data_IF_487750402870
#
_entry.id   IF_487750402870
#
_cell.length_a   1.000
_cell.length_b   1.000
_cell.length_c   1.000
_cell.angle_alpha   90.00
_cell.angle_beta   90.00
_cell.angle_gamma   90.00
#
_symmetry.space_group_name_H-M   'P 1'
#
loop_
_entity.id
_entity.type
_entity.pdbx_description
1 polymer ?
#
# COMPACT_ATOMS: atom_id res chain seq x y z
N UNK A 1 -15.78 -20.64 18.41
CA UNK A 1 -16.04 -19.09 18.57
C UNK A 1 -16.18 -19.13 17.04
N UNK A 2 -16.68 -18.65 16.07
CA UNK A 2 -17.09 -18.08 14.66
C UNK A 2 -16.25 -16.88 14.62
N UNK A 3 -15.80 -16.58 13.61
CA UNK A 3 -15.38 -15.19 13.02
C UNK A 3 -15.81 -15.29 11.64
N UNK A 4 -16.51 -14.42 11.59
CA UNK A 4 -16.94 -13.55 10.05
C UNK A 4 -16.38 -12.30 9.32
N UNK A 5 -15.90 -12.12 8.56
CA UNK A 5 -15.15 -10.98 7.74
C UNK A 5 -16.48 -10.85 6.86
N UNK A 6 -16.44 -9.30 6.57
CA UNK A 6 -17.60 -8.15 6.16
C UNK A 6 -17.25 -8.46 4.39
N UNK A 7 -17.85 -8.74 3.44
CA UNK A 7 -17.70 -9.12 2.22
C UNK A 7 -16.30 -7.59 1.86
N UNK A 8 -17.08 -6.53 2.10
CA UNK A 8 -16.68 -5.07 1.71
C UNK A 8 -15.41 -4.86 2.96
N UNK A 9 -14.72 -5.65 3.66
CA UNK A 9 -13.94 -5.21 5.00
C UNK A 9 -12.30 -5.40 4.19
N UNK A 10 -11.60 -4.25 4.32
CA UNK A 10 -10.24 -3.49 3.65
C UNK A 10 -9.96 -2.72 3.14
N UNK A 11 -9.43 -2.71 1.67
CA UNK A 11 -8.98 -1.55 0.68
C UNK A 11 -10.19 -1.03 -0.02
N UNK A 12 -10.80 -0.13 -0.45
CA UNK A 12 -11.85 0.57 -1.27
C UNK A 12 -10.41 0.14 -2.36
N UNK A 13 -11.12 0.10 -3.83
CA UNK A 13 -10.50 0.05 -5.32
C UNK A 13 -9.07 0.64 -5.53
N UNK A 14 -9.70 2.37 -4.97
CA UNK A 14 -8.58 3.16 -4.97
C UNK A 14 -7.37 3.29 -4.18
N UNK A 15 -8.02 2.41 -3.14
CA UNK A 15 -6.65 2.17 -1.89
C UNK A 15 -5.68 1.15 -2.21
N UNK A 16 -6.78 0.03 -3.06
CA UNK A 16 -5.60 -0.95 -3.04
C UNK A 16 -5.13 -0.73 -4.23
N UNK A 17 -5.78 -0.34 -5.43
CA UNK A 17 -4.28 0.57 -6.96
C UNK A 17 -3.22 1.04 -6.43
N UNK A 18 -3.11 2.10 -5.61
CA UNK A 18 -2.51 2.83 -5.39
C UNK A 18 -1.46 2.22 -4.57
N UNK A 19 -1.57 1.22 -3.78
CA UNK A 19 -0.80 0.64 -2.98
C UNK A 19 0.08 -0.32 -3.64
N UNK A 20 -0.96 -1.15 -4.78
CA UNK A 20 -0.11 -2.06 -5.64
C UNK A 20 0.83 -1.43 -6.70
N UNK A 21 0.38 -0.11 -6.97
CA UNK A 21 1.02 0.39 -7.87
C UNK A 21 2.69 1.13 -7.58
N UNK A 22 2.19 1.61 -5.98
CA UNK A 22 3.40 1.78 -4.81
C UNK A 22 4.30 0.76 -5.38
N UNK A 23 4.09 -0.37 -4.66
CA UNK A 23 4.74 -2.03 -4.45
C UNK A 23 5.55 -2.32 -5.41
N UNK A 24 5.29 -2.48 -7.63
CA UNK A 24 5.21 -2.42 -7.83
C UNK A 24 6.56 -1.52 -8.78
N UNK A 25 6.47 -0.34 -8.15
CA UNK A 25 7.12 0.76 -9.24
C UNK A 25 8.84 0.48 -9.04
N UNK A 26 9.30 -0.06 -7.64
CA UNK A 26 10.82 -0.56 -7.99
C UNK A 26 11.26 -1.52 -8.74
N UNK A 27 10.14 -2.30 -9.56
CA UNK A 27 10.42 -3.23 -10.47
C UNK A 27 10.69 -2.67 -12.02
N UNK A 28 10.07 -1.58 -12.47
CA UNK A 28 9.70 -1.16 -13.47
C UNK A 28 10.87 0.49 -13.26
N UNK A 29 11.18 0.71 -12.22
CA UNK A 29 11.86 1.92 -12.30
C UNK A 29 13.16 2.18 -11.06
N UNK A 30 13.82 3.32 -12.06
CA UNK A 30 15.32 2.41 -10.76
C UNK A 30 14.92 3.47 -9.21
N UNK A 31 15.73 3.16 -8.22
CA UNK A 31 15.46 4.06 -7.03
C UNK A 31 15.73 5.64 -7.39
N UNK A 32 15.81 6.48 -6.68
CA UNK A 32 14.88 6.65 -5.74
C UNK A 32 12.95 6.75 -6.00
N UNK A 33 12.40 6.10 -5.28
CA UNK A 33 11.11 6.27 -5.72
C UNK A 33 10.55 6.80 -4.56
N UNK A 34 9.32 7.86 -4.54
CA UNK A 34 8.75 8.81 -3.75
C UNK A 34 7.30 8.64 -3.69
N UNK A 35 6.88 8.99 -2.80
CA UNK A 35 5.22 9.34 -3.02
C UNK A 35 5.25 11.04 -2.30
N UNK A 36 3.96 11.38 -2.94
CA UNK A 36 3.74 13.01 -2.31
C UNK A 36 3.05 12.99 -1.15
N UNK A 37 3.72 13.13 0.22
CA UNK A 37 3.66 12.41 1.75
C UNK A 37 2.91 11.30 1.63
N UNK A 38 2.32 11.03 2.96
CA UNK A 38 1.87 9.57 3.08
C UNK A 38 0.70 8.73 2.08
N UNK A 39 1.03 7.82 1.65
CA UNK A 39 0.14 7.06 0.83
C UNK A 39 -1.06 6.64 0.77
N UNK A 40 -1.04 6.66 2.24
CA UNK A 40 -2.29 6.20 2.83
C UNK A 40 -2.10 6.55 4.27
N UNK A 41 -3.48 6.93 4.90
CA UNK A 41 -3.24 6.89 6.30
C UNK A 41 -3.33 5.23 7.09
N UNK A 42 -1.95 5.16 6.82
CA UNK A 42 -1.94 3.41 7.79
C UNK A 42 -0.57 3.26 7.81
N UNK A 43 -0.52 3.61 9.31
CA UNK A 43 1.47 3.69 9.25
C UNK A 43 1.85 2.30 9.31
N UNK A 44 1.01 0.60 9.21
CA UNK A 44 1.73 -0.18 9.03
C UNK A 44 1.79 -0.39 7.47
N UNK A 45 0.85 -0.16 6.54
CA UNK A 45 1.67 -0.24 4.89
C UNK A 45 2.41 1.15 5.06
N UNK A 46 2.62 2.24 5.46
CA UNK A 46 3.96 3.08 4.95
C UNK A 46 5.14 2.90 5.48
N UNK A 47 5.29 1.85 6.51
CA UNK A 47 6.53 0.87 6.91
C UNK A 47 6.39 0.53 6.26
N UNK A 48 5.85 -0.63 5.92
CA UNK A 48 6.09 -1.46 4.71
C UNK A 48 6.70 -1.31 3.48
N UNK A 49 5.97 0.13 2.55
CA UNK A 49 6.27 0.52 1.63
C UNK A 49 8.00 1.50 2.02
N UNK A 50 8.12 2.17 3.07
CA UNK A 50 9.55 2.14 3.82
C UNK A 50 10.45 1.43 3.64
N UNK A 51 10.10 -0.20 4.10
CA UNK A 51 10.91 -1.18 4.15
C UNK A 51 11.09 -1.64 2.86
N UNK A 52 10.49 -1.01 1.72
CA UNK A 52 10.55 -1.73 -0.07
C UNK A 52 11.29 -0.32 -0.55
N UNK A 53 11.64 0.75 0.10
CA UNK A 53 12.89 1.71 -0.13
C UNK A 53 12.07 2.91 -1.53
N UNK A 54 10.37 2.80 -0.91
CA UNK A 54 10.02 3.71 -1.47
C UNK A 54 9.20 5.00 -0.24
#
# INVERSE_FOLDING_TARGET
MEITIANTAGFCMGVRRAVEMALEAPRQHENPIFTFGPLIHNPQVLNLLQEKGI
#
